data_IF_087192263842
#
_entry.id   IF_087192263842
#
_cell.length_a   1.000
_cell.length_b   1.000
_cell.length_c   1.000
_cell.angle_alpha   90.00
_cell.angle_beta   90.00
_cell.angle_gamma   90.00
#
_symmetry.space_group_name_H-M   'P 1'
#
loop_
_entity.id
_entity.type
_entity.pdbx_description
1 polymer ?
#
# COMPACT_ATOMS: atom_id res chain seq x y z
N UNK A 1 -46.51 11.02 -55.68
CA UNK A 1 -45.52 9.99 -55.07
C UNK A 1 -44.07 10.15 -55.78
N UNK A 2 -43.29 10.62 -54.73
CA UNK A 2 -41.92 10.99 -55.48
C UNK A 2 -41.07 10.11 -55.67
N UNK A 3 -40.86 8.88 -54.90
CA UNK A 3 -40.03 7.73 -54.74
C UNK A 3 -40.17 7.39 -56.32
N UNK A 4 -41.18 7.25 -56.87
CA UNK A 4 -41.20 6.58 -57.88
C UNK A 4 -41.31 7.55 -59.22
N UNK A 5 -41.06 8.37 -58.97
CA UNK A 5 -40.61 9.58 -60.04
C UNK A 5 -38.67 9.78 -59.72
N UNK A 6 -38.61 9.43 -58.99
CA UNK A 6 -36.72 9.58 -58.79
C UNK A 6 -35.93 8.46 -59.00
N UNK A 7 -36.27 6.95 -58.68
CA UNK A 7 -35.88 6.04 -57.82
C UNK A 7 -36.22 5.12 -58.99
N UNK A 8 -37.92 4.69 -59.67
CA UNK A 8 -38.02 3.68 -60.33
C UNK A 8 -38.15 2.48 -59.85
N UNK A 9 -37.63 1.95 -59.25
CA UNK A 9 -37.10 0.34 -58.64
C UNK A 9 -36.46 0.32 -57.37
N UNK A 10 -36.46 -0.79 -56.73
CA UNK A 10 -36.45 -0.91 -55.37
C UNK A 10 -35.27 -1.47 -54.99
N UNK A 11 -34.34 -2.13 -56.06
CA UNK A 11 -32.77 -2.30 -56.26
C UNK A 11 -32.18 -0.89 -56.06
N UNK A 12 -32.40 -0.28 -56.90
CA UNK A 12 -31.90 1.41 -57.07
C UNK A 12 -32.25 2.13 -55.81
N UNK A 13 -33.09 2.28 -55.17
CA UNK A 13 -33.15 2.63 -53.74
C UNK A 13 -32.17 2.03 -52.62
N UNK A 14 -32.42 0.84 -52.69
CA UNK A 14 -31.66 -0.14 -51.90
C UNK A 14 -29.88 0.25 -51.97
N UNK A 15 -29.28 0.51 -53.15
CA UNK A 15 -28.07 0.86 -53.96
C UNK A 15 -27.39 2.16 -52.97
N UNK A 16 -28.37 2.90 -53.79
CA UNK A 16 -28.26 4.24 -53.51
C UNK A 16 -28.23 4.86 -52.05
N UNK A 17 -29.17 4.24 -51.06
CA UNK A 17 -29.00 4.26 -49.82
C UNK A 17 -27.68 3.79 -49.46
N UNK A 18 -27.43 2.50 -49.60
CA UNK A 18 -26.19 1.89 -49.46
C UNK A 18 -25.02 2.55 -49.11
N UNK A 19 -24.84 3.42 -50.26
CA UNK A 19 -23.67 3.93 -50.87
C UNK A 19 -23.72 5.96 -50.19
N UNK A 20 -25.24 5.96 -49.93
CA UNK A 20 -25.04 7.37 -48.82
C UNK A 20 -24.93 6.98 -47.33
N UNK A 21 -25.39 5.75 -46.80
CA UNK A 21 -25.28 5.41 -45.70
C UNK A 21 -23.66 5.37 -45.13
N UNK A 22 -23.05 4.31 -46.17
CA UNK A 22 -21.38 3.88 -46.09
C UNK A 22 -20.97 5.13 -46.12
N UNK A 23 -20.79 5.92 -46.93
CA UNK A 23 -19.89 7.46 -46.95
C UNK A 23 -20.17 8.30 -45.87
N UNK A 24 -21.11 8.08 -45.38
CA UNK A 24 -21.57 8.87 -43.88
C UNK A 24 -20.59 8.12 -42.88
N UNK A 25 -21.03 6.49 -42.81
CA UNK A 25 -20.02 5.94 -41.99
C UNK A 25 -19.02 5.95 -42.11
N UNK A 26 -18.26 6.21 -43.20
CA UNK A 26 -16.70 6.17 -43.37
C UNK A 26 -16.39 7.74 -42.83
N UNK A 27 -16.94 8.84 -43.05
CA UNK A 27 -16.42 9.80 -42.55
C UNK A 27 -16.45 10.25 -40.92
N UNK A 28 -17.86 9.13 -40.40
CA UNK A 28 -17.89 9.69 -39.33
C UNK A 28 -16.81 8.56 -38.27
N UNK A 29 -16.43 7.85 -39.10
CA UNK A 29 -15.57 7.19 -38.26
C UNK A 29 -13.89 7.35 -38.83
N UNK A 30 -13.59 8.39 -39.68
CA UNK A 30 -12.66 8.93 -39.97
C UNK A 30 -12.26 10.23 -38.88
N UNK A 31 -13.30 10.68 -38.32
CA UNK A 31 -13.39 12.24 -37.43
C UNK A 31 -13.33 11.62 -35.93
N UNK A 32 -13.50 10.41 -35.57
CA UNK A 32 -13.48 10.02 -33.66
C UNK A 32 -12.18 8.78 -33.97
N UNK A 33 -11.60 8.94 -33.01
CA UNK A 33 -10.50 7.79 -32.84
C UNK A 33 -10.94 6.35 -32.65
N UNK A 34 -9.93 5.85 -33.09
CA UNK A 34 -10.78 4.32 -33.55
C UNK A 34 -11.37 3.43 -32.28
N UNK A 35 -10.81 3.91 -30.88
CA UNK A 35 -11.14 3.26 -29.40
C UNK A 35 -12.46 3.69 -29.28
N UNK A 36 -12.92 5.23 -29.27
CA UNK A 36 -13.98 5.75 -29.35
C UNK A 36 -15.64 4.90 -29.80
N UNK A 37 -14.64 4.41 -30.78
CA UNK A 37 -16.05 3.52 -31.74
C UNK A 37 -16.44 1.95 -31.01
N UNK A 38 -15.12 1.81 -30.36
CA UNK A 38 -15.24 0.33 -29.93
C UNK A 38 -16.07 -0.19 -28.74
N UNK A 39 -15.89 1.32 -28.02
CA UNK A 39 -16.42 1.16 -25.92
C UNK A 39 -17.25 1.83 -25.89
N UNK A 40 -17.63 3.25 -26.15
CA UNK A 40 -17.91 4.06 -25.72
C UNK A 40 -19.31 5.08 -25.91
N UNK A 41 -17.99 5.51 -27.26
CA UNK A 41 -19.27 6.90 -28.10
C UNK A 41 -20.05 6.47 -29.28
N UNK A 42 -20.49 5.05 -29.65
CA UNK A 42 -21.37 4.39 -30.74
C UNK A 42 -22.56 5.10 -31.04
N UNK A 43 -23.45 5.40 -30.11
CA UNK A 43 -24.15 5.92 -29.93
C UNK A 43 -24.56 7.00 -30.67
N UNK A 44 -23.53 7.76 -29.67
CA UNK A 44 -24.09 9.45 -30.37
C UNK A 44 -23.07 9.46 -32.05
N UNK A 45 -22.63 8.20 -32.04
CA UNK A 45 -21.70 8.74 -33.33
C UNK A 45 -22.96 8.13 -34.49
N UNK A 46 -23.74 6.90 -34.22
CA UNK A 46 -24.98 6.49 -34.95
C UNK A 46 -25.95 7.72 -35.05
N UNK A 47 -26.54 8.08 -33.88
CA UNK A 47 -27.23 9.20 -34.15
C UNK A 47 -26.86 10.54 -34.91
N UNK A 48 -25.69 11.11 -34.97
CA UNK A 48 -25.37 12.05 -36.13
C UNK A 48 -25.30 11.34 -37.13
N UNK A 49 -24.78 10.17 -37.87
CA UNK A 49 -24.75 9.67 -38.97
C UNK A 49 -26.80 9.31 -39.53
N UNK A 50 -27.43 8.96 -38.33
CA UNK A 50 -28.76 9.09 -38.90
C UNK A 50 -29.27 9.93 -39.63
N UNK A 51 -29.06 11.42 -38.76
CA UNK A 51 -29.41 12.54 -38.85
C UNK A 51 -29.01 13.09 -40.35
N UNK A 52 -27.87 13.12 -40.73
CA UNK A 52 -27.32 13.52 -41.73
C UNK A 52 -27.76 12.54 -43.07
N UNK A 53 -28.25 11.11 -42.91
CA UNK A 53 -28.34 10.40 -43.65
C UNK A 53 -30.39 10.62 -43.99
N UNK A 54 -30.59 11.46 -43.18
CA UNK A 54 -32.40 11.90 -43.40
C UNK A 54 -31.91 12.93 -43.99
N UNK A 55 -31.41 14.06 -43.98
CA UNK A 55 -31.42 14.93 -44.95
C UNK A 55 -30.88 14.89 -46.30
N UNK A 56 -30.37 13.62 -46.55
CA UNK A 56 -30.04 13.52 -47.70
C UNK A 56 -30.70 12.55 -48.60
N UNK A 57 -31.63 11.90 -47.84
CA UNK A 57 -32.50 11.22 -48.83
C UNK A 57 -34.43 11.92 -48.21
N UNK A 58 -34.43 12.70 -47.78
CA UNK A 58 -35.99 13.62 -47.56
C UNK A 58 -36.08 13.95 -49.32
N UNK A 59 -34.97 14.20 -49.83
CA UNK A 59 -35.56 14.32 -51.40
C UNK A 59 -35.92 13.39 -52.30
N UNK A 60 -35.94 12.33 -51.99
CA UNK A 60 -36.20 11.31 -52.64
C UNK A 60 -37.48 10.07 -52.23
N UNK A 61 -38.25 11.06 -51.01
CA UNK A 61 -39.29 10.85 -50.59
C UNK A 61 -38.84 9.04 -49.91
N UNK A 62 -37.77 8.62 -49.01
CA UNK A 62 -37.70 7.84 -48.40
C UNK A 62 -37.22 8.30 -46.85
N UNK A 63 -38.39 7.43 -46.08
CA UNK A 63 -38.10 7.86 -44.59
C UNK A 63 -36.96 6.63 -43.79
N UNK A 64 -36.14 7.41 -42.98
CA UNK A 64 -35.03 6.39 -42.25
C UNK A 64 -35.59 6.26 -41.11
N UNK A 65 -35.93 4.87 -40.52
CA UNK A 65 -36.00 4.70 -39.54
C UNK A 65 -35.03 4.46 -38.24
N UNK A 66 -34.46 3.84 -38.30
CA UNK A 66 -33.30 3.51 -37.59
C UNK A 66 -31.91 3.07 -38.73
N UNK A 67 -30.63 3.30 -38.25
CA UNK A 67 -29.74 3.32 -38.73
C UNK A 67 -28.49 2.60 -37.58
N UNK A 68 -28.27 1.16 -37.97
CA UNK A 68 -27.44 0.29 -37.33
C UNK A 68 -26.21 -0.48 -37.72
N UNK A 69 -24.94 -0.14 -36.51
CA UNK A 69 -24.05 -1.53 -37.24
C UNK A 69 -24.12 -2.76 -36.95
N UNK A 70 -24.42 -3.61 -37.92
CA UNK A 70 -24.41 -5.34 -37.34
C UNK A 70 -23.28 -5.44 -37.56
N UNK A 71 -21.91 -5.66 -37.46
CA UNK A 71 -20.77 -6.25 -37.62
C UNK A 71 -19.92 -5.31 -37.97
N UNK A 72 -18.82 -4.78 -37.00
CA UNK A 72 -17.34 -4.37 -37.41
C UNK A 72 -16.52 -4.92 -37.55
N UNK A 73 -16.42 -5.90 -38.26
CA UNK A 73 -15.01 -7.06 -38.10
C UNK A 73 -14.23 -6.35 -39.00
N UNK A 74 -13.19 -5.50 -38.00
CA UNK A 74 -12.00 -5.60 -38.00
C UNK A 74 -11.55 -6.39 -39.17
N UNK A 75 -10.70 -6.27 -40.31
CA UNK A 75 -9.68 -6.83 -41.41
C UNK A 75 -9.03 -7.58 -40.24
N UNK A 76 -8.33 -8.88 -39.90
CA UNK A 76 -7.62 -9.63 -39.21
C UNK A 76 -6.31 -9.23 -38.96
N UNK A 77 -6.12 -8.65 -40.24
CA UNK A 77 -4.51 -8.36 -40.13
C UNK A 77 -4.07 -6.37 -39.31
N UNK A 78 -5.33 -5.79 -39.14
CA UNK A 78 -5.29 -4.52 -38.10
C UNK A 78 -5.82 -4.92 -36.98
N UNK A 79 -6.30 -5.68 -36.64
CA UNK A 79 -7.31 -6.20 -34.70
C UNK A 79 -6.17 -7.01 -34.56
N UNK A 80 -4.75 -7.64 -34.97
CA UNK A 80 -3.71 -8.30 -34.28
C UNK A 80 -2.75 -7.56 -33.81
N UNK A 81 -2.47 -6.33 -34.66
CA UNK A 81 -1.50 -5.32 -34.13
C UNK A 81 -1.84 -4.09 -32.69
N UNK A 82 -3.09 -4.12 -32.80
CA UNK A 82 -4.06 -3.43 -31.77
C UNK A 82 -3.93 -4.01 -30.19
N UNK A 83 -4.36 -5.62 -30.30
CA UNK A 83 -4.30 -6.21 -29.29
C UNK A 83 -3.24 -6.38 -28.74
N UNK A 84 -2.26 -6.50 -29.78
CA UNK A 84 -0.70 -6.66 -29.35
C UNK A 84 -0.26 -5.09 -28.38
N UNK A 85 -0.75 -3.55 -28.97
CA UNK A 85 0.14 -2.74 -28.81
C UNK A 85 -1.24 -2.82 -27.15
N UNK A 86 -2.44 -3.13 -27.25
CA UNK A 86 -3.23 -2.92 -26.07
C UNK A 86 -2.64 -3.91 -24.81
N UNK A 87 -1.96 -4.94 -25.23
CA UNK A 87 -1.69 -5.61 -24.11
C UNK A 87 -0.01 -5.28 -23.74
N UNK A 88 0.88 -4.64 -24.35
CA UNK A 88 1.60 -3.72 -23.94
C UNK A 88 1.65 -2.88 -23.29
N UNK A 89 0.58 -1.99 -23.86
CA UNK A 89 0.22 -0.78 -22.55
C UNK A 89 -0.87 -1.29 -21.02
N UNK A 90 -1.11 -2.34 -21.32
CA UNK A 90 -1.72 -2.91 -19.87
C UNK A 90 -0.53 -3.45 -19.18
N UNK A 91 0.44 -4.07 -19.45
CA UNK A 91 1.72 -4.95 -18.96
C UNK A 91 2.64 -3.31 -18.32
N UNK A 92 2.58 -2.62 -19.26
CA UNK A 92 3.33 -1.33 -18.85
C UNK A 92 2.94 -0.76 -17.85
N UNK A 93 1.33 -0.69 -17.71
CA UNK A 93 0.58 0.02 -16.73
C UNK A 93 0.69 -1.31 -15.12
N UNK A 94 0.65 -2.32 -15.48
CA UNK A 94 0.72 -2.98 -14.64
C UNK A 94 1.98 -2.95 -13.50
N UNK A 95 3.22 -2.77 -14.55
CA UNK A 95 4.60 -2.97 -14.02
C UNK A 95 4.52 -1.46 -13.50
N UNK A 96 4.24 -0.40 -14.23
CA UNK A 96 4.38 0.46 -13.66
C UNK A 96 3.49 0.37 -12.20
N UNK A 97 2.23 0.10 -11.55
CA UNK A 97 1.80 -0.05 -10.61
C UNK A 97 2.53 -1.04 -9.56
N UNK A 98 2.89 -1.94 -9.65
CA UNK A 98 3.81 -3.30 -8.99
C UNK A 98 4.92 -2.25 -8.61
N UNK A 99 5.59 -1.27 -9.42
CA UNK A 99 6.73 -0.43 -9.10
C UNK A 99 6.44 0.41 -8.14
N UNK A 100 5.54 1.28 -8.22
CA UNK A 100 4.71 2.54 -7.51
C UNK A 100 4.53 2.02 -5.92
N UNK A 101 3.66 0.38 -6.25
CA UNK A 101 3.43 -0.33 -4.90
C UNK A 101 4.42 -0.77 -3.92
N UNK A 102 5.57 -1.18 -4.62
CA UNK A 102 6.62 -1.75 -4.14
C UNK A 102 7.73 -0.43 -3.45
N UNK A 103 7.90 0.86 -4.07
CA UNK A 103 8.41 1.96 -3.69
C UNK A 103 7.51 2.21 -1.85
N UNK A 104 6.53 2.37 -2.51
CA UNK A 104 5.32 2.67 -1.54
C UNK A 104 5.50 2.11 0.13
N UNK A 105 5.62 0.41 -0.14
CA UNK A 105 5.82 -0.30 0.73
C UNK A 105 7.36 0.07 1.68
N UNK A 106 8.60 -0.17 0.83
CA UNK A 106 9.99 0.25 1.18
C UNK A 106 9.78 1.57 2.22
N UNK A 107 9.66 2.74 1.15
CA UNK A 107 9.00 3.76 2.29
C UNK A 107 8.24 3.47 3.48
N UNK A 108 7.24 2.66 3.68
CA UNK A 108 6.63 2.50 4.93
C UNK A 108 7.40 1.96 6.03
N UNK A 109 7.22 0.68 5.47
CA UNK A 109 8.42 -0.32 5.97
C UNK A 109 9.83 0.22 6.69
N UNK A 110 10.67 1.14 6.12
CA UNK A 110 11.55 1.78 6.78
C UNK A 110 11.37 3.13 7.64
N UNK A 111 9.73 3.64 7.37
CA UNK A 111 9.74 4.91 8.42
C UNK A 111 9.30 3.71 9.30
N UNK A 112 8.26 2.89 9.40
CA UNK A 112 8.14 2.11 10.82
C UNK A 112 8.85 1.31 11.49
N UNK A 113 9.91 0.91 10.64
CA UNK A 113 10.85 0.57 11.06
C UNK A 113 12.03 1.43 12.18
N UNK A 114 12.39 2.63 11.59
CA UNK A 114 12.52 3.70 12.49
C UNK A 114 11.77 4.13 13.20
N UNK A 115 10.53 4.50 12.61
CA UNK A 115 9.80 4.44 14.59
C UNK A 115 9.79 3.76 15.45
N UNK A 116 9.88 2.58 15.06
CA UNK A 116 9.69 1.44 15.96
C UNK A 116 11.33 1.28 16.92
N UNK A 117 12.33 1.22 16.46
CA UNK A 117 13.85 1.37 16.99
C UNK A 117 13.91 2.79 17.52
N UNK A 118 12.99 3.82 17.67
CA UNK A 118 13.11 5.17 18.39
C UNK A 118 12.41 4.81 19.57
N UNK A 119 11.06 4.51 19.33
CA UNK A 119 9.93 3.89 20.61
C UNK A 119 11.22 3.22 21.30
N UNK A 120 11.72 1.79 21.13
CA UNK A 120 11.95 1.07 21.91
C UNK A 120 13.71 1.44 22.46
N UNK A 121 14.35 2.84 21.86
CA UNK A 121 15.35 2.90 22.54
C UNK A 121 14.67 4.34 23.83
N UNK A 122 13.75 5.29 23.27
CA UNK A 122 13.01 5.89 24.27
C UNK A 122 12.86 4.69 25.82
N UNK A 123 12.09 3.84 25.26
CA UNK A 123 11.69 3.01 26.31
C UNK A 123 12.68 2.65 27.19
N UNK A 124 13.97 2.07 26.68
CA UNK A 124 14.90 1.51 27.33
C UNK A 124 15.41 2.73 28.00
N UNK A 125 15.63 4.03 27.52
CA UNK A 125 16.47 5.25 28.18
C UNK A 125 15.76 5.44 29.00
N UNK A 126 14.27 5.63 29.35
CA UNK A 126 13.45 5.54 30.35
C UNK A 126 13.77 4.74 31.53
N UNK A 127 13.38 3.61 31.41
CA UNK A 127 13.85 2.31 32.09
C UNK A 127 15.10 2.09 32.82
N UNK A 128 15.88 2.51 32.47
CA UNK A 128 17.37 2.82 32.54
C UNK A 128 17.73 3.95 33.68
N UNK A 129 17.23 5.12 33.37
CA UNK A 129 16.80 6.07 33.68
C UNK A 129 16.41 5.90 35.34
N UNK A 130 14.93 5.35 35.47
CA UNK A 130 14.01 5.00 36.41
C UNK A 130 14.65 4.19 37.41
N UNK A 131 15.02 3.48 36.84
CA UNK A 131 16.19 2.16 37.42
C UNK A 131 17.11 3.10 38.15
N UNK A 132 18.08 3.65 37.54
CA UNK A 132 19.17 4.34 37.89
C UNK A 132 18.59 5.42 38.92
N UNK A 133 17.44 6.03 39.20
CA UNK A 133 16.74 6.45 40.11
C UNK A 133 16.71 6.01 41.25
N UNK A 134 16.00 4.59 41.58
CA UNK A 134 15.48 3.71 42.17
C UNK A 134 16.78 3.40 43.04
N UNK A 135 17.54 2.83 42.43
CA UNK A 135 19.15 2.48 42.90
C UNK A 135 19.74 3.50 43.65
N UNK A 136 19.66 4.71 43.25
CA UNK A 136 20.52 5.66 44.16
C UNK A 136 20.11 5.96 45.41
N UNK A 137 18.56 6.17 44.81
CA UNK A 137 17.23 6.17 46.25
C UNK A 137 17.65 5.39 47.43
N UNK A 138 17.61 3.99 46.76
CA UNK A 138 18.12 3.19 47.63
C UNK A 138 19.26 2.97 48.48
N UNK A 139 20.37 3.52 47.33
CA UNK A 139 21.59 3.40 48.22
C UNK A 139 21.81 4.88 48.94
N UNK A 140 20.86 5.69 48.81
CA UNK A 140 20.90 7.20 49.73
C UNK A 140 20.52 6.36 50.96
N UNK A 141 19.36 6.10 50.97
CA UNK A 141 18.56 5.39 52.09
C UNK A 141 19.23 4.73 53.24
N UNK A 142 19.92 3.55 52.48
CA UNK A 142 21.18 2.55 53.05
C UNK A 142 22.31 3.53 53.93
N UNK A 143 22.64 4.64 52.74
CA UNK A 143 23.99 4.98 53.61
C UNK A 143 23.53 6.08 54.82
N UNK A 144 22.20 6.59 54.29
CA UNK A 144 21.62 7.50 55.35
C UNK A 144 21.21 6.25 56.77
N UNK A 145 20.82 5.07 57.05
CA UNK A 145 20.70 4.35 57.58
C UNK A 145 21.64 3.98 58.58
N UNK A 146 23.01 3.68 57.69
CA UNK A 146 24.28 3.32 58.03
C UNK A 146 24.67 4.69 59.34
N UNK A 147 24.84 5.89 58.65
CA UNK A 147 25.46 6.84 59.37
C UNK A 147 24.95 6.95 60.71
N UNK A 148 23.58 6.74 60.75
CA UNK A 148 22.91 6.57 62.30
C UNK A 148 23.73 6.31 63.43
N UNK A 149 24.18 4.84 62.89
CA UNK A 149 25.30 3.90 63.88
C UNK A 149 25.74 2.78 62.84
N UNK A 150 27.23 3.32 63.05
CA UNK A 150 28.20 2.63 62.02
C UNK A 150 29.21 1.22 62.59
N UNK A 151 28.54 1.63 64.07
CA UNK A 151 29.34 0.14 65.10
C UNK A 151 28.12 -0.66 65.29
N UNK A 152 26.92 -0.48 65.00
CA UNK A 152 25.77 -1.32 65.27
C UNK A 152 25.26 -2.10 63.69
N UNK A 153 26.07 -1.86 62.96
CA UNK A 153 25.43 -2.18 61.39
C UNK A 153 27.09 -3.00 61.21
N UNK A 154 28.43 -2.53 61.74
CA UNK A 154 29.25 -3.36 61.52
C UNK A 154 29.21 -4.59 62.23
N UNK A 155 28.04 -4.53 63.69
CA UNK A 155 28.53 -5.87 63.66
C UNK A 155 27.23 -6.55 63.53
N UNK A 156 25.81 -6.18 62.32
CA UNK A 156 25.22 -6.95 62.23
C UNK A 156 25.66 -7.53 60.75
N UNK A 157 26.33 -7.07 60.23
CA UNK A 157 27.22 -7.06 58.54
C UNK A 157 28.04 -8.17 59.23
N UNK A 158 28.49 -8.49 60.53
CA UNK A 158 29.65 -9.48 60.37
C UNK A 158 28.62 -10.57 61.02
N UNK A 159 27.58 -10.47 61.78
CA UNK A 159 26.18 -11.96 62.33
C UNK A 159 26.07 -12.45 60.96
N UNK A 160 25.55 -11.21 60.09
CA UNK A 160 24.56 -11.69 58.67
C UNK A 160 25.99 -12.82 57.86
N UNK A 161 27.17 -12.20 57.59
CA UNK A 161 28.69 -13.25 56.98
C UNK A 161 28.60 -14.36 57.82
N UNK A 162 28.85 -14.30 59.09
CA UNK A 162 28.73 -15.33 59.58
C UNK A 162 27.81 -16.69 59.45
N UNK A 163 26.20 -16.24 59.53
CA UNK A 163 25.07 -16.98 58.98
C UNK A 163 25.29 -17.37 57.73
N UNK A 164 25.88 -16.72 56.83
CA UNK A 164 25.97 -16.85 55.52
C UNK A 164 27.19 -17.89 54.78
N UNK A 165 28.26 -17.82 55.76
CA UNK A 165 29.48 -18.76 55.52
C UNK A 165 29.44 -19.54 56.54
N UNK A 166 28.97 -19.67 57.60
CA UNK A 166 28.91 -20.89 58.38
C UNK A 166 27.82 -21.83 58.22
N UNK A 167 27.70 -22.45 56.84
CA UNK A 167 26.31 -23.34 56.30
C UNK A 167 27.01 -24.87 57.07
N UNK A 168 26.04 -25.99 57.30
CA UNK A 168 26.31 -27.14 57.72
C UNK A 168 26.99 -27.34 56.67
N UNK A 169 28.25 -27.87 57.80
CA UNK A 169 29.86 -28.71 57.17
C UNK A 169 31.12 -27.71 56.04
N UNK A 170 30.77 -26.47 56.72
CA UNK A 170 31.88 -25.67 56.44
C UNK A 170 32.98 -25.66 57.19
N UNK A 171 33.72 -26.28 56.68
CA UNK A 171 35.69 -26.40 57.90
C UNK A 171 36.14 -25.33 57.25
N UNK A 172 35.95 -23.93 58.20
CA UNK A 172 36.69 -22.43 57.89
C UNK A 172 38.38 -22.90 58.73
N UNK A 173 39.62 -22.75 57.89
CA UNK A 173 40.65 -22.55 58.13
C UNK A 173 41.47 -21.18 57.92
N UNK A 174 41.30 -19.86 59.10
CA UNK A 174 41.87 -18.52 58.95
C UNK A 174 42.34 -18.50 60.65
N UNK A 175 43.36 -17.53 59.97
CA UNK A 175 44.35 -17.24 61.14
C UNK A 175 43.58 -16.03 62.15
N UNK A 176 44.25 -16.23 63.26
CA UNK A 176 43.39 -16.07 64.89
C UNK A 176 43.38 -14.57 64.79
N UNK A 177 44.46 -13.75 63.70
CA UNK A 177 44.31 -12.42 63.52
C UNK A 177 42.99 -11.06 62.87
N UNK A 178 42.09 -12.17 61.94
CA UNK A 178 41.04 -11.65 61.46
C UNK A 178 39.86 -10.87 61.79
N UNK A 179 39.76 -10.06 61.21
CA UNK A 179 38.67 -8.31 61.64
C UNK A 179 37.37 -9.61 61.47
N UNK A 180 37.12 -10.32 61.04
CA UNK A 180 36.23 -11.32 60.65
C UNK A 180 36.03 -11.70 62.14
N UNK A 181 36.51 -12.29 63.14
CA UNK A 181 35.92 -12.42 64.47
C UNK A 181 36.43 -11.93 65.64
N UNK A 182 36.58 -10.72 65.77
CA UNK A 182 36.81 -9.07 66.49
C UNK A 182 35.66 -9.64 67.44
N UNK A 183 34.92 -9.15 67.29
CA UNK A 183 33.08 -9.54 67.98
C UNK A 183 32.70 -10.64 68.63
N UNK A 184 33.67 -11.76 68.06
CA UNK A 184 33.75 -13.23 68.96
C UNK A 184 34.83 -13.87 70.01
N UNK A 185 35.66 -12.97 69.87
CA UNK A 185 37.34 -12.42 70.35
C UNK A 185 37.27 -11.43 71.79
N UNK A 186 36.00 -10.99 71.60
CA UNK A 186 35.42 -9.87 72.72
C UNK A 186 33.88 -9.12 73.22
N UNK A 187 33.54 -9.88 73.64
CA UNK A 187 31.88 -9.47 73.84
C UNK A 187 32.21 -8.60 75.07
N UNK A 188 31.90 -7.29 74.56
CA UNK A 188 31.52 -6.12 75.74
C UNK A 188 29.92 -6.11 75.95
#
# INVERSE_FOLDING_TARGET
LQFFQTIHDTPRANARLDAIISSLLREAVASHDQSDIITEKREPIMAEVEKEARKKVEGFGIKIVDVRIKRTDFPREIAESIYARMRAERQRISKRYRSEGAENQLKIKAITDKESAIIIAEAKRQSELIRGQGDAGAIKIYADALKRDPEFYSFLKSLQIYRDSLQDGTKIVLSTDSSLFQYLESPK
#
